data_IF_528996915937
#
_entry.id   IF_528996915937
#
_cell.length_a   1.000
_cell.length_b   1.000
_cell.length_c   1.000
_cell.angle_alpha   90.00
_cell.angle_beta   90.00
_cell.angle_gamma   90.00
#
_symmetry.space_group_name_H-M   'P 1'
#
loop_
_entity.id
_entity.type
_entity.pdbx_description
1 polymer ?
#
# COMPACT_ATOMS: atom_id res chain seq x y z
N UNK A 1 -14.66 38.44 -33.08
CA UNK A 1 -14.66 37.36 -32.42
C UNK A 1 -14.13 37.72 -30.83
N UNK A 2 -14.63 37.30 -29.85
CA UNK A 2 -13.35 38.17 -28.85
C UNK A 2 -12.67 37.13 -28.15
N UNK A 3 -11.48 37.66 -28.45
CA UNK A 3 -10.50 36.99 -27.87
C UNK A 3 -10.40 36.79 -26.19
N UNK A 4 -10.50 36.32 -25.08
CA UNK A 4 -10.68 36.24 -23.85
C UNK A 4 -9.22 36.20 -23.50
N UNK A 5 -8.84 37.86 -23.11
CA UNK A 5 -7.90 38.19 -22.12
C UNK A 5 -7.93 37.68 -20.73
N UNK A 6 -7.25 36.61 -20.32
CA UNK A 6 -6.74 35.97 -19.24
C UNK A 6 -6.11 37.35 -18.77
N UNK A 7 -7.12 38.45 -17.88
CA UNK A 7 -6.28 39.28 -16.34
C UNK A 7 -5.77 38.49 -15.56
N UNK A 8 -4.39 39.18 -15.16
CA UNK A 8 -3.79 38.86 -14.26
C UNK A 8 -4.44 39.61 -12.97
N UNK A 9 -5.11 37.87 -12.47
CA UNK A 9 -5.02 37.85 -10.98
C UNK A 9 -4.48 37.95 -10.38
N UNK A 10 -4.15 39.20 -9.10
CA UNK A 10 -3.39 39.01 -8.01
C UNK A 10 -2.30 37.43 -7.55
N UNK A 11 -1.40 37.29 -8.07
CA UNK A 11 0.03 36.82 -7.71
C UNK A 11 -0.15 36.61 -6.42
N UNK A 12 -0.45 36.79 -5.25
CA UNK A 12 -0.82 36.41 -4.00
C UNK A 12 0.93 35.78 -3.61
N UNK A 13 1.92 36.70 -2.68
CA UNK A 13 3.04 36.11 -2.61
C UNK A 13 3.13 34.76 -1.53
N UNK A 14 3.69 33.47 -1.81
CA UNK A 14 3.54 32.41 -0.71
C UNK A 14 3.92 33.04 0.41
N UNK A 15 2.36 32.90 1.30
CA UNK A 15 3.01 32.45 2.48
C UNK A 15 3.79 31.38 2.98
N UNK A 16 4.27 31.35 4.34
CA UNK A 16 5.48 30.43 5.14
C UNK A 16 4.04 29.10 4.90
N UNK A 17 4.68 27.94 4.51
CA UNK A 17 4.00 26.85 4.23
C UNK A 17 3.25 26.42 2.87
N UNK A 18 3.52 27.35 1.93
CA UNK A 18 3.16 27.08 0.66
C UNK A 18 3.81 26.19 -0.06
N UNK A 19 2.93 25.40 -0.50
CA UNK A 19 3.38 23.72 -0.76
C UNK A 19 2.89 23.59 -2.70
N UNK A 20 3.83 22.87 -3.03
CA UNK A 20 3.64 23.10 -4.59
C UNK A 20 4.04 21.99 -5.48
N UNK A 21 2.91 20.96 -6.11
CA UNK A 21 3.53 19.68 -6.31
C UNK A 21 2.60 19.23 -7.95
N UNK A 22 3.37 18.20 -9.20
CA UNK A 22 3.04 18.38 -10.17
C UNK A 22 2.53 16.63 -10.29
N UNK A 23 2.12 16.17 -11.48
CA UNK A 23 1.44 15.34 -11.75
C UNK A 23 2.60 14.33 -12.72
N UNK A 24 2.90 13.24 -12.94
CA UNK A 24 4.03 12.26 -13.73
C UNK A 24 4.45 13.46 -14.55
N UNK A 25 3.82 13.84 -15.62
CA UNK A 25 4.31 14.63 -16.70
C UNK A 25 4.49 16.11 -16.57
N UNK A 26 4.25 16.35 -15.38
CA UNK A 26 4.81 17.99 -14.73
C UNK A 26 3.90 18.64 -15.57
N UNK A 27 2.46 18.09 -16.79
CA UNK A 27 1.75 19.16 -16.96
C UNK A 27 0.66 19.72 -15.93
N UNK A 28 0.23 18.83 -15.11
CA UNK A 28 -0.91 19.53 -14.20
C UNK A 28 -0.01 19.98 -12.84
N UNK A 29 -0.22 21.19 -12.47
CA UNK A 29 0.42 21.54 -11.29
C UNK A 29 -0.72 22.11 -9.95
N UNK A 30 -0.27 21.98 -8.78
CA UNK A 30 -1.23 21.67 -7.68
C UNK A 30 -0.28 22.71 -6.50
N UNK A 31 -0.98 23.88 -6.52
CA UNK A 31 0.00 24.64 -5.14
C UNK A 31 -1.36 25.35 -3.78
N UNK A 32 -1.09 24.66 -3.25
CA UNK A 32 -1.63 25.27 -1.62
C UNK A 32 -0.73 26.31 -0.93
N UNK A 33 -1.38 27.86 -0.37
CA UNK A 33 -1.42 29.06 -0.01
C UNK A 33 -1.46 28.55 1.67
N UNK A 34 -1.62 27.56 2.19
CA UNK A 34 -2.13 27.43 3.65
C UNK A 34 -1.43 26.25 4.19
N UNK A 35 -1.55 26.01 5.41
CA UNK A 35 -1.24 24.67 6.08
C UNK A 35 -2.33 23.62 5.68
N UNK A 36 -2.27 22.69 5.36
CA UNK A 36 -3.69 21.68 5.56
C UNK A 36 -4.01 21.39 6.89
N UNK A 37 -5.43 21.32 6.38
CA UNK A 37 -6.21 21.05 7.32
C UNK A 37 -6.59 20.03 8.70
N UNK A 38 -5.70 18.70 7.58
CA UNK A 38 -5.46 17.35 8.32
C UNK A 38 -4.89 16.73 7.83
N UNK A 39 -4.31 15.27 7.26
CA UNK A 39 -3.75 14.33 6.44
C UNK A 39 -4.36 13.26 6.86
N UNK A 40 -5.01 12.49 5.82
CA UNK A 40 -5.71 11.03 6.35
C UNK A 40 -5.35 10.34 5.23
N UNK A 41 -5.65 8.47 5.65
CA UNK A 41 -5.29 7.82 4.98
C UNK A 41 -6.58 7.04 4.74
N UNK A 42 -7.64 7.35 3.58
CA UNK A 42 -9.01 6.11 3.85
C UNK A 42 -8.68 5.35 2.79
N UNK A 43 -9.11 4.07 3.94
CA UNK A 43 -9.59 2.02 3.26
C UNK A 43 -10.43 1.92 2.52
N UNK A 44 -11.51 2.78 2.56
CA UNK A 44 -13.12 2.60 2.15
C UNK A 44 -12.68 1.55 0.86
N UNK A 45 -13.66 0.75 0.10
CA UNK A 45 -13.62 0.38 -1.05
C UNK A 45 -13.48 1.67 -2.16
N UNK A 46 -14.56 2.36 -2.11
CA UNK A 46 -14.24 3.74 -3.11
C UNK A 46 -12.85 4.10 -3.27
N UNK A 47 -12.14 3.94 -2.22
CA UNK A 47 -10.89 4.56 -2.57
C UNK A 47 -9.94 3.89 -2.95
N UNK A 48 -9.86 2.58 -2.32
CA UNK A 48 -8.63 1.69 -2.54
C UNK A 48 -9.35 1.37 -4.18
N UNK A 49 -10.24 1.06 -4.91
CA UNK A 49 -10.52 1.09 -6.47
C UNK A 49 -10.67 2.15 -7.17
N UNK A 50 -10.17 3.46 -6.46
CA UNK A 50 -10.00 4.21 -7.18
C UNK A 50 -8.50 4.51 -7.62
N UNK A 51 -7.73 4.32 -6.70
CA UNK A 51 -6.13 4.14 -6.48
C UNK A 51 -5.75 3.24 -7.01
N UNK A 52 -6.50 2.28 -7.14
CA UNK A 52 -5.84 1.08 -7.09
C UNK A 52 -4.60 0.25 -5.62
N UNK A 53 -4.88 1.28 -5.05
CA UNK A 53 -3.80 1.04 -3.75
C UNK A 53 -4.43 0.68 -2.76
N UNK A 54 -3.76 0.36 -1.32
CA UNK A 54 -4.37 0.20 -0.32
C UNK A 54 -5.38 1.19 0.50
N UNK A 55 -5.23 2.15 -0.33
CA UNK A 55 -6.17 3.26 0.35
C UNK A 55 -5.89 4.65 -0.45
N UNK A 56 -6.70 5.80 -0.31
CA UNK A 56 -6.51 7.03 -0.87
C UNK A 56 -5.81 7.98 -0.20
N UNK A 57 -4.71 8.72 0.44
CA UNK A 57 -4.12 9.08 1.33
C UNK A 57 -4.55 10.56 0.25
N UNK A 58 -5.01 11.35 1.35
CA UNK A 58 -5.37 12.84 0.79
C UNK A 58 -4.73 14.09 1.78
N UNK A 59 -4.41 14.97 1.37
CA UNK A 59 -4.44 16.50 2.08
C UNK A 59 -5.43 17.48 2.19
N UNK A 60 -6.35 17.47 3.30
CA UNK A 60 -6.95 18.22 2.99
C UNK A 60 -7.07 19.93 3.28
N UNK A 61 -7.73 20.78 2.46
CA UNK A 61 -7.71 21.98 2.10
C UNK A 61 -8.87 22.91 2.53
N UNK A 62 -8.76 24.08 2.44
CA UNK A 62 -9.80 24.70 2.16
C UNK A 62 -10.15 25.11 0.74
N UNK A 63 -11.51 24.66 -0.15
CA UNK A 63 -11.30 24.79 -1.82
C UNK A 63 -10.41 26.35 -1.94
N UNK A 64 -10.77 27.45 -1.55
CA UNK A 64 -9.83 28.81 -1.72
C UNK A 64 -8.66 28.70 -1.26
N UNK A 65 -8.01 27.66 -1.22
CA UNK A 65 -6.69 27.81 -0.43
C UNK A 65 -5.42 26.86 -1.67
N UNK A 66 -6.30 26.32 -2.35
CA UNK A 66 -5.81 25.44 -3.62
C UNK A 66 -5.92 26.20 -5.32
N UNK A 67 -4.56 26.10 -5.80
CA UNK A 67 -4.80 26.51 -6.66
C UNK A 67 -4.03 25.14 -7.77
N UNK A 68 -5.20 24.99 -8.88
CA UNK A 68 -4.70 23.84 -9.59
C UNK A 68 -4.53 24.46 -11.64
N UNK A 69 -3.48 23.92 -11.83
CA UNK A 69 -3.06 24.52 -13.40
C UNK A 69 -3.06 23.58 -14.32
N UNK A 70 -3.31 23.40 -15.17
CA UNK A 70 -3.37 22.37 -16.69
C UNK A 70 -4.91 21.36 -16.43
N UNK A 71 -4.54 20.44 -17.62
CA UNK A 71 -6.07 20.03 -18.15
C UNK A 71 -6.24 18.62 -17.40
N UNK A 72 -7.34 18.58 -16.41
CA UNK A 72 -8.19 17.66 -15.62
C UNK A 72 -9.07 17.10 -16.30
N UNK A 73 -9.38 15.61 -16.54
CA UNK A 73 -10.44 15.20 -16.38
C UNK A 73 -11.39 14.67 -15.21
N UNK A 74 -12.29 14.48 -14.88
CA UNK A 74 -13.48 14.32 -14.05
C UNK A 74 -13.93 13.86 -13.89
N UNK A 75 -13.94 12.80 -12.75
CA UNK A 75 -15.45 12.05 -12.38
C UNK A 75 -15.88 12.07 -11.27
N UNK A 76 -17.35 11.90 -11.20
CA UNK A 76 -18.34 12.14 -10.58
C UNK A 76 -18.57 10.62 -9.71
N UNK A 77 -18.71 10.83 -8.53
CA UNK A 77 -18.93 9.59 -7.63
C UNK A 77 -19.35 10.38 -6.32
N UNK A 78 -20.72 9.59 -6.27
CA UNK A 78 -21.63 10.36 -5.03
C UNK A 78 -21.10 12.12 -5.23
N UNK A 79 -21.12 12.42 -4.03
CA UNK A 79 -21.28 14.06 -3.83
C UNK A 79 -19.41 14.05 -4.00
N UNK A 80 -18.28 13.64 -4.29
CA UNK A 80 -17.28 14.10 -4.73
C UNK A 80 -17.03 14.08 -6.11
N UNK A 81 -16.16 14.68 -6.47
CA UNK A 81 -15.73 15.39 -7.75
C UNK A 81 -13.94 14.64 -8.03
N UNK A 82 -13.70 13.51 -8.25
CA UNK A 82 -12.25 12.84 -8.54
C UNK A 82 -11.50 13.39 -9.67
N UNK A 83 -10.55 14.31 -9.55
CA UNK A 83 -9.48 14.76 -10.60
C UNK A 83 -8.48 14.05 -11.13
N UNK A 84 -8.15 13.81 -12.51
CA UNK A 84 -6.63 13.33 -12.88
C UNK A 84 -6.18 14.34 -13.95
N UNK A 85 -5.01 14.19 -14.05
CA UNK A 85 -4.18 14.77 -15.34
C UNK A 85 -4.85 13.72 -16.50
N UNK A 86 -4.87 15.06 -17.56
CA UNK A 86 -5.60 14.46 -18.75
C UNK A 86 -4.90 14.10 -19.90
N UNK A 87 -3.90 13.72 -19.99
CA UNK A 87 -2.38 13.37 -20.77
C UNK A 87 -1.65 11.92 -19.96
N UNK A 88 -1.48 12.31 -18.24
CA UNK A 88 -1.03 10.98 -17.63
C UNK A 88 -1.41 10.71 -16.93
N UNK A 89 -2.50 10.44 -16.41
CA UNK A 89 -3.78 9.88 -15.71
C UNK A 89 -3.66 9.95 -14.37
N UNK A 90 -2.48 10.62 -13.55
CA UNK A 90 -2.11 10.76 -12.47
C UNK A 90 -3.62 11.74 -11.93
N UNK A 91 -3.67 10.79 -10.46
CA UNK A 91 -4.97 11.20 -9.96
C UNK A 91 -4.39 12.63 -8.89
N UNK A 92 -5.11 13.74 -8.72
CA UNK A 92 -4.25 15.04 -8.34
C UNK A 92 -4.85 15.57 -7.48
N UNK A 93 -6.44 15.87 -7.20
CA UNK A 93 -7.35 15.82 -6.23
C UNK A 93 -8.75 15.59 -5.97
N UNK A 94 -9.25 15.41 -5.49
CA UNK A 94 -11.10 15.08 -4.93
C UNK A 94 -11.70 16.63 -4.43
N UNK A 95 -12.42 17.42 -5.53
CA UNK A 95 -13.34 18.02 -4.39
C UNK A 95 -14.66 17.72 -3.72
N UNK A 96 -14.78 18.25 -2.62
CA UNK A 96 -15.97 18.42 -2.03
C UNK A 96 -16.60 19.62 -1.91
N UNK A 97 -17.54 19.56 -3.14
CA UNK A 97 -18.38 20.94 -3.21
C UNK A 97 -19.06 21.59 -2.04
N UNK A 98 -19.93 20.36 -1.73
CA UNK A 98 -20.29 20.99 -0.38
C UNK A 98 -20.13 21.20 1.12
N UNK A 99 -18.50 20.87 0.84
CA UNK A 99 -17.99 21.46 2.52
C UNK A 99 -17.01 22.14 2.37
N UNK A 100 -16.94 23.01 0.97
CA UNK A 100 -15.89 24.30 0.41
C UNK A 100 -14.30 23.46 0.70
N UNK A 101 -14.41 22.05 0.59
CA UNK A 101 -13.00 21.30 0.69
C UNK A 101 -12.32 20.48 -0.17
N UNK A 102 -11.33 20.63 -0.51
CA UNK A 102 -10.08 19.30 -1.73
C UNK A 102 -8.92 18.88 -0.79
N UNK A 103 -9.24 17.40 -1.04
CA UNK A 103 -8.06 16.65 -1.02
C UNK A 103 -7.33 16.53 -2.48
N UNK A 104 -6.39 16.94 -1.85
CA UNK A 104 -5.34 17.09 -2.72
C UNK A 104 -4.07 15.56 -2.30
N UNK A 105 -4.00 15.18 -3.88
CA UNK A 105 -3.40 13.52 -3.50
C UNK A 105 -2.02 13.44 -3.39
N UNK A 106 -1.42 13.07 -2.24
CA UNK A 106 -0.30 13.07 -1.55
C UNK A 106 0.75 12.29 -2.68
N UNK A 107 0.55 11.73 -4.22
CA UNK A 107 1.70 11.49 -4.83
C UNK A 107 1.72 12.53 -5.37
N UNK A 108 1.51 13.97 -5.46
CA UNK A 108 2.02 14.78 -6.05
C UNK A 108 3.21 15.25 -5.20
N UNK A 109 3.53 15.18 -3.99
CA UNK A 109 3.88 16.18 -2.57
C UNK A 109 5.25 15.24 -1.92
N UNK A 110 6.32 15.62 -2.66
CA UNK A 110 7.86 15.08 -2.42
C UNK A 110 8.30 15.38 -1.17
N UNK A 111 7.30 15.46 0.08
CA UNK A 111 7.45 15.92 1.16
C UNK A 111 6.95 14.86 2.53
N UNK A 112 7.92 15.19 3.63
CA UNK A 112 7.16 14.60 4.68
C UNK A 112 5.80 14.85 5.21
N UNK A 113 5.01 13.54 5.52
CA UNK A 113 3.32 14.21 6.19
C UNK A 113 3.71 13.54 6.84
N UNK A 114 2.92 14.51 7.90
CA UNK A 114 2.34 14.01 9.26
C UNK A 114 0.78 13.33 9.09
N UNK A 115 0.56 11.89 9.01
CA UNK A 115 -0.81 11.56 8.87
C UNK A 115 -1.57 11.67 10.57
N UNK A 116 -2.53 12.07 10.35
CA UNK A 116 -3.55 12.41 11.50
C UNK A 116 -4.29 11.21 12.19
N UNK A 117 -4.94 10.71 11.15
CA UNK A 117 -5.84 9.23 11.09
C UNK A 117 -5.94 8.34 10.40
N UNK A 118 -6.27 7.11 10.35
CA UNK A 118 -6.89 6.08 9.29
C UNK A 118 -8.19 6.07 9.28
N UNK A 119 -8.80 6.40 8.37
CA UNK A 119 -10.75 6.14 8.12
C UNK A 119 -11.18 4.93 7.16
N UNK A 120 -12.77 3.98 7.95
CA UNK A 120 -12.66 2.96 7.71
C UNK A 120 -11.36 2.26 7.72
N UNK A 121 -11.42 1.85 8.56
CA UNK A 121 -9.62 1.13 8.87
C UNK A 121 -10.72 -0.34 9.08
N UNK A 122 -11.57 -0.94 8.90
CA UNK A 122 -12.05 -2.60 8.86
C UNK A 122 -11.67 -3.35 8.11
N UNK A 123 -10.71 -3.25 7.31
CA UNK A 123 -10.44 -3.58 6.16
C UNK A 123 -9.46 -3.88 5.16
N UNK A 124 -8.24 -3.00 6.57
CA UNK A 124 -6.84 -2.40 5.28
C UNK A 124 -6.60 -3.55 4.71
N UNK A 125 -5.79 -3.39 3.85
CA UNK A 125 -4.69 -4.42 2.92
C UNK A 125 -3.49 -4.58 3.22
N UNK A 126 -2.94 -3.43 4.22
CA UNK A 126 -1.85 -4.23 4.76
C UNK A 126 -2.62 -2.94 6.33
N UNK A 127 -0.97 -3.36 7.54
CA UNK A 127 -1.46 -2.83 8.53
C UNK A 127 0.14 -1.94 8.52
N UNK A 128 0.36 -1.01 8.58
CA UNK A 128 0.52 0.62 8.70
C UNK A 128 1.92 0.36 10.34
N UNK A 129 1.12 -0.22 11.33
CA UNK A 129 1.40 -0.06 12.41
C UNK A 129 2.31 0.91 12.85
N UNK A 130 1.24 2.13 12.92
CA UNK A 130 1.54 3.58 13.81
C UNK A 130 0.43 3.38 14.36
N UNK A 131 0.66 4.27 15.57
CA UNK A 131 0.01 4.90 16.17
C UNK A 131 -1.33 6.45 16.30
N UNK A 132 -1.36 6.25 14.88
CA UNK A 132 -2.27 7.75 15.22
C UNK A 132 -3.32 7.00 14.69
N UNK A 133 -4.69 7.57 14.74
CA UNK A 133 -5.93 7.12 15.39
C UNK A 133 -6.72 6.53 14.38
N UNK A 134 -6.91 5.02 14.50
CA UNK A 134 -7.86 4.47 13.24
C UNK A 134 -9.19 4.57 13.23
N UNK A 135 -10.04 4.79 12.45
CA UNK A 135 -11.56 4.52 12.60
C UNK A 135 -12.41 3.67 12.00
N UNK A 136 -13.52 2.81 12.58
CA UNK A 136 -14.14 1.98 11.84
C UNK A 136 -15.09 2.89 10.24
N UNK A 137 -15.07 3.93 10.61
CA UNK A 137 -15.65 5.01 9.46
C UNK A 137 -14.84 6.31 10.27
N UNK A 138 -15.71 7.67 10.13
CA UNK A 138 -15.07 9.09 10.18
C UNK A 138 -15.85 9.13 11.71
N UNK A 139 -14.44 9.79 12.42
CA UNK A 139 -14.70 10.61 13.58
C UNK A 139 -15.82 11.03 13.26
N UNK A 140 -16.58 11.49 14.82
CA UNK A 140 -17.67 11.98 15.47
C UNK A 140 -17.72 13.54 14.59
N UNK A 141 -16.36 14.18 14.91
CA UNK A 141 -15.94 15.62 14.31
C UNK A 141 -16.40 15.70 12.83
N UNK A 142 -16.60 14.57 12.16
CA UNK A 142 -16.81 14.47 10.63
C UNK A 142 -17.70 13.87 10.08
N UNK A 143 -18.86 14.09 10.91
CA UNK A 143 -20.50 13.30 11.05
C UNK A 143 -20.58 11.49 10.89
N UNK A 144 -19.36 10.96 10.97
CA UNK A 144 -19.20 9.75 11.55
C UNK A 144 -19.72 8.83 12.95
N UNK A 145 -19.53 7.77 13.11
CA UNK A 145 -19.73 7.00 13.91
C UNK A 145 -18.71 7.47 15.71
N UNK A 146 -17.60 7.68 14.91
CA UNK A 146 -16.47 7.61 16.13
C UNK A 146 -16.04 6.96 16.67
N UNK A 147 -16.39 5.55 16.43
CA UNK A 147 -15.65 4.20 16.90
C UNK A 147 -14.33 4.02 15.95
N UNK A 148 -13.54 3.94 17.31
CA UNK A 148 -12.39 2.97 17.30
C UNK A 148 -12.17 1.58 16.54
N UNK A 149 -11.21 1.86 15.49
CA UNK A 149 -10.72 0.51 14.73
C UNK A 149 -9.56 0.11 16.06
N UNK A 150 -10.37 -1.25 16.75
CA UNK A 150 -9.51 -1.54 17.98
C UNK A 150 -9.13 -3.26 17.09
N UNK A 151 -7.93 -2.72 16.47
CA UNK A 151 -7.31 -4.55 15.84
C UNK A 151 -7.94 -4.92 14.93
N UNK A 152 -7.52 -5.72 13.46
CA UNK A 152 -8.02 -6.03 12.63
C UNK A 152 -7.67 -7.40 11.70
N UNK A 153 -7.87 -8.06 11.24
CA UNK A 153 -7.19 -9.35 10.81
C UNK A 153 -7.55 -8.64 9.33
N UNK A 154 -5.88 -8.77 8.76
CA UNK A 154 -5.29 -8.90 7.45
C UNK A 154 -6.25 -9.93 6.61
N UNK A 155 -6.58 -9.26 5.82
CA UNK A 155 -7.93 -10.55 4.66
C UNK A 155 -7.13 -11.45 4.63
N UNK A 156 -7.43 -12.45 4.72
CA UNK A 156 -7.62 -14.17 4.63
C UNK A 156 -7.27 -14.34 3.62
N UNK A 157 -5.85 -15.00 3.59
CA UNK A 157 -5.24 -15.75 2.37
C UNK A 157 -6.40 -16.12 1.23
N UNK A 158 -6.85 -15.55 -0.17
CA UNK A 158 -7.62 -16.53 -0.42
C UNK A 158 -6.56 -17.19 -1.82
N UNK A 159 -6.74 -17.81 -1.95
CA UNK A 159 -6.15 -19.13 -2.97
C UNK A 159 -6.87 -19.71 -3.76
N UNK A 160 -7.64 -18.67 -5.18
CA UNK A 160 -8.25 -19.48 -6.01
C UNK A 160 -8.76 -18.05 -6.78
N UNK A 161 -8.63 -17.40 -8.21
CA UNK A 161 -9.39 -17.04 -9.16
C UNK A 161 -8.71 -15.51 -8.40
N UNK A 162 -8.06 -14.76 -8.92
CA UNK A 162 -8.47 -13.23 -8.91
C UNK A 162 -9.60 -12.16 -9.52
N UNK A 163 -10.54 -11.97 -9.12
CA UNK A 163 -11.39 -11.06 -10.09
C UNK A 163 -11.38 -9.63 -9.14
N UNK A 164 -11.79 -8.68 -9.92
CA UNK A 164 -11.58 -7.18 -9.79
C UNK A 164 -12.19 -6.14 -10.29
N UNK A 165 -12.68 -5.01 -9.76
CA UNK A 165 -13.52 -4.12 -11.03
C UNK A 165 -12.82 -3.05 -10.89
N UNK A 166 -13.19 -2.02 -11.63
CA UNK A 166 -12.83 -0.78 -11.09
C UNK A 166 -13.84 0.18 -10.48
N UNK A 167 -13.61 1.43 -9.83
CA UNK A 167 -14.59 1.95 -9.29
C UNK A 167 -16.24 2.08 -10.12
N UNK A 168 -15.96 2.17 -11.42
CA UNK A 168 -16.81 2.49 -11.73
C UNK A 168 -18.54 1.29 -12.69
N UNK A 169 -17.11 0.15 -11.96
CA UNK A 169 -17.45 -1.27 -12.71
C UNK A 169 -16.95 -1.65 -14.12
N UNK A 170 -16.84 -0.61 -15.35
CA UNK A 170 -16.80 -0.70 -16.33
C UNK A 170 -15.72 -1.40 -16.91
N UNK A 171 -14.90 -1.66 -16.27
CA UNK A 171 -13.65 -2.35 -16.38
C UNK A 171 -13.47 -3.26 -15.40
N UNK A 172 -13.45 -4.66 -15.58
CA UNK A 172 -13.22 -5.89 -15.14
C UNK A 172 -12.36 -6.68 -15.32
N UNK A 173 -11.20 -7.40 -14.14
CA UNK A 173 -10.22 -8.13 -14.23
C UNK A 173 -10.41 -9.22 -14.03
N UNK A 174 -10.31 -10.15 -14.33
CA UNK A 174 -9.89 -11.96 -13.96
C UNK A 174 -8.92 -12.60 -13.99
N UNK A 175 -7.41 -13.43 -13.62
CA UNK A 175 -6.67 -13.73 -13.21
C UNK A 175 -6.86 -15.26 -13.09
N UNK A 176 -6.45 -15.89 -13.73
CA UNK A 176 -6.75 -17.79 -13.49
C UNK A 176 -5.78 -17.99 -12.93
N UNK A 177 -4.72 -17.81 -12.31
CA UNK A 177 -3.44 -17.98 -11.59
C UNK A 177 -2.61 -17.40 -10.63
N UNK A 178 -1.79 -18.01 -9.92
CA UNK A 178 -1.16 -17.01 -8.76
C UNK A 178 -0.27 -15.96 -9.05
N UNK A 179 -0.21 -15.19 -8.31
CA UNK A 179 0.94 -13.76 -8.36
C UNK A 179 2.41 -14.31 -8.15
N UNK A 180 2.99 -13.68 -9.17
CA UNK A 180 4.73 -14.49 -9.23
C UNK A 180 5.16 -13.52 -7.74
N UNK A 181 4.92 -12.47 -7.43
CA UNK A 181 4.93 -11.37 -6.42
C UNK A 181 4.16 -10.29 -5.78
N UNK A 182 3.83 -9.74 -4.95
CA UNK A 182 3.07 -8.92 -4.65
C UNK A 182 3.74 -7.59 -3.82
N UNK A 183 3.89 -6.54 -4.40
CA UNK A 183 4.75 -5.29 -3.50
C UNK A 183 3.77 -4.09 -3.72
N UNK A 184 4.31 -3.70 -2.33
CA UNK A 184 4.26 -1.84 -2.17
C UNK A 184 5.30 -0.75 -2.73
N UNK A 185 4.38 -0.60 -3.18
CA UNK A 185 6.02 0.03 -4.19
C UNK A 185 5.72 1.59 -3.78
N UNK A 186 6.96 2.21 -3.47
CA UNK A 186 6.80 3.92 -2.81
C UNK A 186 7.89 4.44 -3.69
N UNK A 187 8.02 4.42 -4.98
CA UNK A 187 8.41 5.34 -5.92
C UNK A 187 7.76 6.12 -6.14
N UNK A 188 8.66 7.73 -6.70
CA UNK A 188 7.80 9.09 -6.32
C UNK A 188 6.79 8.73 -7.57
N UNK A 189 6.73 8.01 -8.68
CA UNK A 189 6.07 8.10 -9.78
C UNK A 189 4.73 7.10 -9.13
N UNK A 190 4.99 5.92 -8.84
CA UNK A 190 4.14 5.52 -8.24
C UNK A 190 2.83 6.19 -7.37
N UNK A 191 3.77 6.58 -6.64
CA UNK A 191 3.20 7.76 -5.64
C UNK A 191 1.97 9.06 -6.76
N UNK A 192 2.36 9.77 -7.35
CA UNK A 192 2.15 10.25 -8.26
C UNK A 192 1.00 9.77 -9.19
N UNK A 193 0.89 8.39 -9.48
CA UNK A 193 0.63 7.86 -10.73
C UNK A 193 -0.96 7.54 -9.87
N UNK A 194 -0.66 6.93 -8.50
CA UNK A 194 -2.63 6.87 -7.87
C UNK A 194 -2.77 7.45 -6.95
N UNK A 195 -1.94 8.76 -6.53
CA UNK A 195 -2.48 9.67 -6.33
C UNK A 195 -2.01 9.08 -4.86
N UNK A 196 -2.01 7.93 -4.03
CA UNK A 196 -1.83 7.65 -3.13
C UNK A 196 0.06 7.55 -2.01
N UNK A 197 -0.52 6.89 -0.59
CA UNK A 197 1.41 6.57 -0.33
C UNK A 197 2.28 5.90 -1.03
N UNK A 198 1.73 4.95 -1.78
CA UNK A 198 2.44 3.70 -2.83
C UNK A 198 1.31 3.18 -3.81
N UNK A 199 2.14 2.26 -5.13
CA UNK A 199 1.29 1.47 -5.58
C UNK A 199 1.39 0.11 -5.02
N UNK A 200 0.06 -0.56 -4.73
CA UNK A 200 0.08 -1.67 -4.35
C UNK A 200 0.07 -2.86 -5.66
N UNK A 201 1.20 -3.50 -5.83
CA UNK A 201 1.52 -4.42 -7.41
C UNK A 201 1.22 -5.68 -6.89
N UNK A 202 -0.04 -6.02 -7.74
CA UNK A 202 0.21 -7.60 -7.58
C UNK A 202 0.54 -7.92 -8.95
N UNK A 203 1.46 -8.74 -9.39
CA UNK A 203 1.83 -9.19 -10.21
C UNK A 203 2.17 -10.22 -11.03
N UNK A 204 2.22 -10.50 -12.00
CA UNK A 204 1.06 -11.91 -12.93
C UNK A 204 2.13 -12.49 -13.79
N UNK A 205 2.15 -13.14 -14.49
CA UNK A 205 2.18 -13.51 -16.17
C UNK A 205 0.55 -13.12 -16.68
N UNK A 206 1.14 -11.96 -17.84
CA UNK A 206 0.28 -11.45 -18.93
C UNK A 206 -0.70 -12.42 -19.36
N UNK A 207 -0.15 -13.57 -19.63
CA UNK A 207 -0.92 -14.71 -20.38
C UNK A 207 -2.14 -15.25 -19.19
N UNK A 208 -1.85 -15.16 -17.92
CA UNK A 208 -2.61 -15.30 -17.17
C UNK A 208 -3.93 -14.12 -16.76
N UNK A 209 -3.72 -12.91 -17.30
CA UNK A 209 -5.04 -11.93 -17.08
C UNK A 209 -5.87 -11.06 -18.12
N UNK A 210 -6.67 -11.89 -17.70
CA UNK A 210 -7.99 -10.67 -18.81
C UNK A 210 -8.43 -9.56 -18.40
N UNK A 211 -8.63 -8.83 -18.90
CA UNK A 211 -9.34 -7.62 -18.81
C UNK A 211 -9.75 -6.65 -19.77
N UNK A 212 -11.02 -6.78 -19.31
CA UNK A 212 -11.88 -6.58 -20.23
C UNK A 212 -12.60 -4.61 -19.56
N UNK A 213 -13.06 -4.40 -21.07
CA UNK A 213 -13.13 -2.90 -20.92
C UNK A 213 -11.93 -1.44 -21.24
N UNK A 214 -12.74 -0.79 -21.45
CA UNK A 214 -12.20 0.92 -22.13
C UNK A 214 -10.99 1.17 -20.99
N UNK A 215 -9.80 1.28 -21.45
CA UNK A 215 -8.50 1.77 -20.86
C UNK A 215 -8.00 2.45 -21.44
N UNK A 216 -7.25 3.85 -20.73
CA UNK A 216 -6.63 5.03 -21.20
C UNK A 216 -5.16 4.27 -20.62
N UNK A 217 -3.84 3.94 -21.87
CA UNK A 217 -3.23 3.68 -21.93
C UNK A 217 -1.80 4.71 -22.10
N UNK A 218 -1.05 5.08 -21.08
CA UNK A 218 0.43 5.98 -21.14
C UNK A 218 1.43 5.59 -21.92
N UNK A 219 2.30 5.98 -22.70
CA UNK A 219 3.31 5.78 -23.42
C UNK A 219 3.88 4.64 -22.53
N UNK A 220 4.11 4.92 -21.08
CA UNK A 220 5.23 3.80 -19.94
C UNK A 220 4.23 2.82 -19.51
N UNK A 221 3.28 2.40 -20.05
CA UNK A 221 2.42 0.96 -20.05
C UNK A 221 1.50 1.42 -18.80
N UNK A 222 1.40 2.50 -18.26
CA UNK A 222 0.43 2.53 -16.95
C UNK A 222 -0.84 2.70 -17.71
N UNK A 223 -1.78 1.93 -17.25
CA UNK A 223 -3.12 1.66 -17.86
C UNK A 223 -4.26 1.94 -16.81
N UNK A 224 -5.36 2.85 -17.00
CA UNK A 224 -6.62 3.30 -16.04
C UNK A 224 -7.49 3.39 -16.68
N UNK A 225 -9.02 2.92 -16.44
CA UNK A 225 -10.25 2.83 -16.55
C UNK A 225 -10.63 4.20 -17.53
N UNK A 226 -11.23 4.18 -18.62
CA UNK A 226 -11.25 5.62 -19.88
C UNK A 226 -12.68 6.16 -18.92
N UNK A 227 -13.65 5.34 -17.90
CA UNK A 227 -14.34 6.35 -17.63
C UNK A 227 -14.06 6.93 -15.93
N UNK A 228 -13.80 5.94 -15.19
CA UNK A 228 -13.68 6.44 -13.56
C UNK A 228 -11.83 6.99 -13.27
N UNK A 229 -11.01 6.76 -14.46
CA UNK A 229 -9.82 7.48 -14.56
C UNK A 229 -9.21 6.22 -12.98
N UNK A 230 -10.18 5.24 -12.36
CA UNK A 230 -9.02 4.26 -11.52
C UNK A 230 -8.23 3.83 -11.78
N UNK A 231 -6.84 3.20 -11.53
CA UNK A 231 -5.65 2.97 -11.71
C UNK A 231 -5.72 1.39 -11.91
N UNK A 232 -5.47 0.76 -13.15
CA UNK A 232 -5.91 -0.55 -13.04
C UNK A 232 -4.94 -1.70 -13.07
N UNK A 233 -3.97 -1.38 -14.74
CA UNK A 233 -2.65 -2.11 -14.09
C UNK A 233 -1.23 -1.52 -14.59
N UNK A 234 -0.20 -1.90 -15.00
CA UNK A 234 1.23 -1.18 -15.32
C UNK A 234 1.67 -2.43 -16.15
N UNK A 235 2.46 -2.62 -16.98
CA UNK A 235 3.90 -3.01 -17.64
C UNK A 235 4.97 -2.49 -16.99
N UNK A 236 5.01 -2.26 -15.72
CA UNK A 236 5.94 -1.29 -15.25
C UNK A 236 6.89 -2.27 -14.33
N UNK A 237 7.28 -3.92 -14.80
CA UNK A 237 8.24 -4.73 -14.95
C UNK A 237 8.63 -4.73 -15.72
N UNK A 238 8.90 -3.67 -16.66
CA UNK A 238 9.59 -3.37 -18.22
C UNK A 238 10.97 -4.15 -18.06
N UNK A 239 11.80 -4.60 -16.74
CA UNK A 239 12.88 -5.40 -17.22
C UNK A 239 12.21 -7.07 -17.33
N UNK A 240 11.46 -7.38 -16.76
CA UNK A 240 10.93 -8.60 -16.57
C UNK A 240 9.81 -8.87 -17.72
N UNK A 241 10.03 -8.79 -19.27
CA UNK A 241 8.79 -9.37 -20.17
C UNK A 241 8.29 -10.45 -19.63
N UNK A 242 6.81 -10.15 -20.46
CA UNK A 242 5.58 -11.07 -19.89
C UNK A 242 4.82 -10.79 -18.53
N UNK A 243 5.77 -9.87 -17.70
CA UNK A 243 4.76 -10.21 -16.53
C UNK A 243 4.00 -9.00 -16.28
N UNK A 244 2.54 -8.86 -15.90
CA UNK A 244 1.65 -7.73 -15.84
C UNK A 244 1.25 -7.74 -14.74
N UNK A 245 1.27 -6.22 -14.12
CA UNK A 245 1.01 -5.80 -12.47
C UNK A 245 -0.41 -4.98 -12.57
N UNK A 246 -1.22 -5.97 -11.59
CA UNK A 246 -2.69 -5.75 -11.63
C UNK A 246 -2.51 -4.54 -10.14
N UNK A 247 -3.24 -3.94 -10.22
CA UNK A 247 -3.50 -2.40 -9.24
C UNK A 247 -4.22 -3.58 -8.06
N UNK A 248 -3.50 -3.89 -6.97
CA UNK A 248 -3.73 -4.68 -6.16
C UNK A 248 -5.75 -3.99 -4.86
N UNK A 249 -5.76 -2.16 -4.98
CA UNK A 249 -6.96 -1.81 -4.35
C UNK A 249 -8.25 -2.08 -5.36
N UNK A 250 -7.66 -2.75 -6.56
CA UNK A 250 -9.51 -3.02 -7.79
C UNK A 250 -9.61 -4.62 -6.90
N UNK A 251 -9.05 -5.09 -6.87
CA UNK A 251 -9.37 -6.90 -6.64
C UNK A 251 -10.11 -6.88 -5.40
N UNK A 252 -11.49 -7.68 -5.12
CA UNK A 252 -12.19 -8.29 -4.49
C UNK A 252 -11.81 -8.70 -3.27
N UNK A 253 -10.55 -10.05 -3.49
CA UNK A 253 -9.67 -9.85 -2.54
C UNK A 253 -8.01 -10.21 -2.90
N UNK A 254 -7.24 -9.13 -3.39
CA UNK A 254 -6.07 -8.84 -3.54
C UNK A 254 -5.22 -9.95 -2.51
N UNK A 255 -4.68 -10.67 -2.88
CA UNK A 255 -3.32 -11.62 -2.24
C UNK A 255 -2.63 -10.66 -1.35
N UNK A 256 -1.73 -11.43 -0.26
CA UNK A 256 -1.14 -10.97 0.61
C UNK A 256 -0.39 -10.46 0.11
N UNK A 257 0.52 -9.03 0.56
CA UNK A 257 1.40 -8.40 0.42
C UNK A 257 2.84 -9.09 0.26
N UNK A 258 3.60 -9.30 0.10
CA UNK A 258 4.81 -10.11 -0.12
C UNK A 258 6.44 -8.89 0.20
N UNK A 259 6.50 -7.62 0.10
CA UNK A 259 7.59 -6.97 0.17
C UNK A 259 7.31 -5.10 -0.50
N UNK A 260 7.89 -4.61 0.48
CA UNK A 260 8.21 -3.22 -0.09
C UNK A 260 9.42 -2.50 -1.41
N UNK A 261 9.37 -1.71 -2.38
CA UNK A 261 9.62 -1.55 -3.25
C UNK A 261 9.90 -0.02 -3.21
N UNK A 262 11.44 -0.02 -3.70
CA UNK A 262 11.82 1.27 -3.42
C UNK A 262 11.45 2.33 -2.24
N UNK A 263 11.60 1.55 -1.12
CA UNK A 263 11.33 2.16 0.14
C UNK A 263 11.72 3.62 0.87
N UNK A 264 12.90 3.89 0.54
CA UNK A 264 13.34 5.18 0.77
C UNK A 264 12.70 5.88 0.41
N UNK A 265 11.75 5.82 -0.66
CA UNK A 265 11.42 6.80 -1.10
C UNK A 265 9.34 7.36 -0.26
N UNK A 266 9.20 6.28 0.64
CA UNK A 266 8.15 6.04 1.36
C UNK A 266 7.77 7.35 1.84
N UNK A 267 6.80 7.49 2.01
CA UNK A 267 5.95 8.59 2.55
C UNK A 267 5.59 8.67 4.31
N UNK A 268 5.32 7.78 4.24
CA UNK A 268 4.71 6.86 5.52
C UNK A 268 5.51 5.48 5.73
N UNK A 269 6.64 5.47 7.10
CA UNK A 269 6.56 4.27 7.83
C UNK A 269 5.57 3.10 7.59
N UNK A 270 6.01 1.75 7.20
CA UNK A 270 5.01 0.89 7.45
C UNK A 270 6.22 -0.65 7.91
N UNK A 271 5.61 -1.04 9.18
CA UNK A 271 5.87 -2.00 10.56
C UNK A 271 5.03 -2.94 9.96
N UNK A 272 5.09 -3.62 9.31
CA UNK A 272 4.23 -5.01 8.72
C UNK A 272 5.23 -5.97 8.92
N UNK A 273 6.56 -5.90 9.11
CA UNK A 273 7.24 -7.51 9.38
C UNK A 273 8.14 -7.72 7.76
N UNK A 274 7.29 -6.79 6.82
CA UNK A 274 7.43 -7.05 5.11
C UNK A 274 8.54 -6.81 4.43
N UNK A 275 9.51 -7.61 3.76
CA UNK A 275 10.95 -7.09 3.53
C UNK A 275 10.91 -5.79 2.57
N UNK A 276 11.87 -4.93 3.05
CA UNK A 276 12.23 -3.30 2.83
C UNK A 276 13.16 -3.06 1.38
N UNK A 277 12.65 -3.17 0.25
CA UNK A 277 13.68 -3.00 -0.60
C UNK A 277 14.04 -1.73 -0.90
N UNK A 278 15.30 -1.47 -1.14
CA UNK A 278 16.05 -0.31 -1.96
C UNK A 278 15.74 -0.08 -2.86
N UNK A 279 15.40 -0.93 -3.67
CA UNK A 279 15.10 -0.80 -5.10
C UNK A 279 13.60 -1.96 -5.64
N UNK A 280 13.99 -2.80 -5.72
CA UNK A 280 13.14 -4.03 -6.07
C UNK A 280 14.48 -5.42 -5.92
N UNK A 281 13.22 -7.01 -5.76
CA UNK A 281 14.47 -7.66 -5.64
C UNK A 281 15.41 -8.09 -7.32
N UNK A 282 16.27 -8.85 -7.20
CA UNK A 282 16.86 -9.45 -8.33
C UNK A 282 16.56 -9.94 -9.20
N UNK A 283 15.46 -10.88 -9.36
CA UNK A 283 14.53 -11.42 -9.80
C UNK A 283 13.59 -10.75 -10.64
N UNK A 284 13.32 -9.47 -10.21
CA UNK A 284 12.42 -7.93 -10.59
C UNK A 284 13.36 -7.38 -11.36
N UNK A 285 14.92 -7.46 -11.66
CA UNK A 285 15.58 -6.80 -12.27
C UNK A 285 16.38 -5.51 -11.19
N UNK A 286 15.87 -5.41 -10.26
CA UNK A 286 16.75 -4.71 -8.99
C UNK A 286 17.97 -5.29 -8.25
N UNK A 287 18.56 -4.77 -7.19
CA UNK A 287 19.36 -4.52 -6.58
C UNK A 287 20.08 -5.72 -5.68
N UNK A 288 18.54 -6.20 -5.51
CA UNK A 288 18.29 -7.12 -4.67
C UNK A 288 18.60 -6.15 -2.74
N UNK A 289 19.35 -5.15 -2.80
CA UNK A 289 19.45 -4.76 -1.34
C UNK A 289 17.93 -4.50 -0.30
N UNK A 290 18.29 -5.28 0.73
CA UNK A 290 17.21 -4.51 1.20
C UNK A 290 17.44 -3.84 2.68
N UNK A 291 16.75 -2.41 2.90
CA UNK A 291 17.43 -0.99 3.84
C UNK A 291 17.01 -1.95 5.13
N UNK A 292 17.74 -1.70 5.93
CA UNK A 292 17.64 -1.85 7.31
C UNK A 292 18.53 -2.98 8.25
N UNK A 293 18.72 -3.39 9.23
CA UNK A 293 19.78 -4.31 9.60
C UNK A 293 19.04 -5.19 9.99
N UNK A 294 19.19 -6.30 10.31
CA UNK A 294 19.28 -7.44 11.65
C UNK A 294 19.36 -7.30 12.90
N UNK A 295 18.14 -6.82 13.14
CA UNK A 295 18.37 -6.80 15.02
C UNK A 295 18.80 -8.05 15.46
N UNK A 296 19.24 -7.72 16.83
CA UNK A 296 19.79 -8.66 17.45
C UNK A 296 18.84 -9.86 17.79
N UNK A 297 18.86 -11.16 17.79
CA UNK A 297 18.13 -12.30 17.87
C UNK A 297 17.69 -12.59 19.36
N UNK A 298 16.23 -12.71 19.53
CA UNK A 298 15.35 -13.37 20.68
C UNK A 298 15.32 -14.57 20.93
N UNK A 299 15.01 -14.95 21.63
CA UNK A 299 14.93 -16.16 22.43
C UNK A 299 13.15 -16.59 22.47
N UNK A 300 12.75 -17.42 21.56
CA UNK A 300 11.22 -18.19 21.75
C UNK A 300 11.16 -19.11 22.68
N UNK A 301 10.76 -19.34 23.74
CA UNK A 301 10.62 -20.48 24.21
C UNK A 301 8.98 -21.45 24.52
N UNK A 302 8.69 -21.89 24.24
CA UNK A 302 7.47 -22.82 24.08
C UNK A 302 7.50 -24.47 24.90
N UNK A 303 6.43 -24.51 25.24
CA UNK A 303 6.14 -25.83 25.67
C UNK A 303 4.69 -26.49 24.52
N UNK A 304 5.53 -27.18 23.68
CA UNK A 304 4.77 -27.81 22.76
C UNK A 304 3.99 -29.36 23.13
N UNK A 305 2.91 -29.76 22.81
CA UNK A 305 2.55 -31.18 23.23
C UNK A 305 2.21 -31.60 21.71
N UNK A 306 0.79 -31.44 21.61
CA UNK A 306 -0.04 -32.08 20.12
C UNK A 306 -0.19 -30.60 19.62
N UNK A 307 -0.17 -29.80 19.72
CA UNK A 307 -1.09 -28.49 19.69
C UNK A 307 -0.25 -27.37 18.20
N UNK A 308 -1.32 -26.92 17.35
CA UNK A 308 -0.88 -26.02 16.07
C UNK A 308 0.70 -25.29 16.90
N UNK A 309 2.11 -25.55 16.54
CA UNK A 309 3.51 -24.06 16.95
C UNK A 309 2.32 -22.65 15.99
N UNK A 310 2.07 -22.99 15.14
CA UNK A 310 1.22 -21.82 13.98
C UNK A 310 3.22 -21.59 13.35
N UNK A 311 3.75 -21.94 13.17
CA UNK A 311 5.01 -21.51 12.34
C UNK A 311 4.61 -22.16 10.71
N UNK A 312 4.55 -21.68 10.04
CA UNK A 312 4.87 -21.90 8.61
C UNK A 312 6.19 -21.10 7.65
N UNK A 313 6.94 -21.63 7.27
CA UNK A 313 8.26 -21.28 6.67
C UNK A 313 8.26 -20.95 5.49
N UNK A 314 7.88 -19.61 5.11
CA UNK A 314 7.94 -19.50 3.42
C UNK A 314 9.05 -18.74 2.90
N UNK A 315 9.22 -18.94 1.62
CA UNK A 315 10.04 -18.81 0.42
C UNK A 315 9.48 -17.54 -0.19
N UNK A 316 10.83 -16.62 -0.03
CA UNK A 316 10.99 -15.78 -1.42
C UNK A 316 12.45 -15.64 -1.57
N UNK A 317 13.49 -16.66 -0.58
CA UNK A 317 14.88 -16.29 -1.48
C UNK A 317 15.35 -17.96 -0.84
N UNK A 318 16.05 -18.81 -1.35
CA UNK A 318 16.67 -20.04 -0.73
C UNK A 318 17.52 -19.49 0.63
N UNK A 319 17.77 -18.30 0.69
CA UNK A 319 18.26 -17.94 2.08
C UNK A 319 17.65 -17.76 3.42
N UNK A 320 16.32 -16.86 2.89
CA UNK A 320 15.68 -16.27 3.81
C UNK A 320 14.26 -16.89 4.45
N UNK A 321 14.57 -17.29 5.65
CA UNK A 321 13.89 -18.36 6.89
C UNK A 321 12.23 -17.41 7.46
N UNK A 322 11.50 -17.47 6.64
CA UNK A 322 10.03 -16.26 6.55
C UNK A 322 9.28 -16.77 7.63
N UNK A 323 8.93 -16.77 8.80
CA UNK A 323 7.54 -17.27 9.63
C UNK A 323 6.52 -16.43 9.28
N UNK A 324 5.79 -17.34 8.81
CA UNK A 324 4.27 -17.33 8.79
C UNK A 324 3.72 -17.52 9.98
N UNK A 325 3.15 -16.42 10.87
CA UNK A 325 1.94 -16.75 12.59
C UNK A 325 0.56 -17.22 11.64
N UNK A 326 0.48 -18.52 12.35
CA UNK A 326 -0.90 -18.45 12.35
C UNK A 326 -1.84 -18.29 13.60
N UNK A 327 -3.23 -18.16 13.41
CA UNK A 327 -4.00 -17.66 14.71
C UNK A 327 -4.61 -19.17 15.49
N UNK A 328 -4.87 -18.41 16.72
CA UNK A 328 -4.91 -19.71 17.96
C UNK A 328 -4.20 -20.68 18.08
N UNK A 329 -2.59 -20.37 17.68
CA UNK A 329 -1.46 -21.23 17.84
C UNK A 329 -0.85 -20.85 19.16
N UNK A 330 0.12 -22.04 19.64
CA UNK A 330 1.69 -21.24 20.03
C UNK A 330 1.89 -20.36 20.68
N UNK A 331 2.31 -19.73 18.83
CA UNK A 331 3.20 -18.58 19.02
C UNK A 331 2.26 -17.40 19.31
N UNK A 332 0.54 -17.60 18.80
CA UNK A 332 -0.29 -16.49 19.19
C UNK A 332 -0.34 -16.15 20.76
N UNK A 333 -0.52 -17.71 21.13
CA UNK A 333 -0.30 -17.50 22.98
C UNK A 333 0.94 -16.89 23.55
N UNK A 334 2.05 -17.42 23.02
CA UNK A 334 3.21 -16.45 23.44
C UNK A 334 3.11 -15.15 23.76
N UNK A 335 3.13 -14.57 21.94
CA UNK A 335 2.94 -13.70 21.55
C UNK A 335 1.99 -12.19 22.59
N UNK A 336 0.72 -12.57 23.40
CA UNK A 336 0.34 -12.07 24.46
C UNK A 336 1.19 -11.89 25.80
N UNK A 337 2.07 -12.98 25.86
CA UNK A 337 2.90 -12.82 27.32
C UNK A 337 4.16 -12.37 27.10
N UNK A 338 4.95 -12.53 26.05
CA UNK A 338 6.17 -11.79 25.92
C UNK A 338 6.33 -9.88 26.14
N UNK A 339 7.31 -9.53 25.97
CA UNK A 339 7.79 -8.10 25.98
C UNK A 339 7.29 -7.61 24.33
N UNK A 340 6.86 -6.35 23.97
CA UNK A 340 6.78 -5.70 22.79
C UNK A 340 7.39 -5.91 21.82
N UNK A 341 8.88 -5.89 21.95
CA UNK A 341 10.02 -5.86 21.41
C UNK A 341 10.16 -6.93 20.97
N UNK A 342 9.66 -8.18 21.45
CA UNK A 342 10.08 -9.70 21.44
C UNK A 342 8.95 -10.31 20.90
N UNK A 343 7.54 -9.90 20.35
CA UNK A 343 6.92 -10.63 20.19
C UNK A 343 7.13 -10.52 18.75
N UNK A 344 6.99 -12.35 17.79
CA UNK A 344 6.76 -12.86 16.62
C UNK A 344 6.17 -12.34 15.93
N UNK A 345 6.67 -11.84 14.88
CA UNK A 345 6.09 -11.00 13.79
C UNK A 345 6.15 -11.79 12.81
N UNK A 346 4.73 -12.04 11.57
CA UNK A 346 5.23 -12.60 10.57
C UNK A 346 6.00 -11.62 9.44
N UNK A 347 6.85 -13.16 9.03
CA UNK A 347 8.44 -12.53 8.51
C UNK A 347 9.41 -12.38 9.41
N UNK A 348 9.49 -12.40 10.60
CA UNK A 348 10.58 -12.83 11.32
C UNK A 348 11.62 -13.86 11.39
N UNK A 349 12.73 -13.60 11.18
CA UNK A 349 13.76 -14.86 10.50
C UNK A 349 14.42 -15.80 11.72
N UNK A 350 13.98 -17.16 10.99
CA UNK A 350 13.91 -18.22 12.18
C UNK A 350 15.43 -18.62 12.26
N UNK A 351 16.50 -18.48 13.26
CA UNK A 351 17.81 -18.52 12.75
C UNK A 351 17.93 -20.29 13.18
N UNK A 352 17.60 -20.51 14.01
CA UNK A 352 17.78 -21.98 14.95
C UNK A 352 16.38 -22.57 15.13
N UNK A 353 16.27 -23.75 15.59
CA UNK A 353 15.49 -24.61 15.97
C UNK A 353 16.20 -25.80 17.51
N UNK A 354 16.04 -25.35 18.62
CA UNK A 354 16.81 -26.13 19.22
C UNK A 354 18.13 -26.06 19.68
N UNK A 355 18.69 -24.79 18.84
CA UNK A 355 20.39 -24.59 18.71
C UNK A 355 20.42 -25.10 17.60
N UNK A 356 19.84 -25.72 16.39
CA UNK A 356 20.41 -26.70 15.57
C UNK A 356 19.87 -25.63 14.54
N UNK A 357 21.18 -25.16 13.66
CA UNK A 357 20.75 -24.81 11.72
C UNK A 357 21.05 -25.73 10.84
N UNK A 358 19.94 -25.80 10.37
CA UNK A 358 19.73 -27.24 9.06
C UNK A 358 19.53 -26.29 8.08
N UNK A 359 19.08 -27.29 7.04
CA UNK A 359 18.06 -27.00 5.49
C UNK A 359 16.98 -26.91 5.91
N UNK A 360 16.25 -26.19 5.33
CA UNK A 360 15.12 -25.44 4.76
C UNK A 360 13.94 -26.61 5.17
N UNK A 361 14.10 -27.69 4.90
CA UNK A 361 13.46 -29.19 4.69
C UNK A 361 13.62 -29.97 6.27
N UNK A 362 14.85 -29.80 6.39
CA UNK A 362 15.19 -30.71 7.50
C UNK A 362 14.60 -29.56 8.70
N UNK A 363 14.25 -28.69 8.87
CA UNK A 363 13.49 -27.37 9.64
C UNK A 363 12.19 -27.67 9.55
N UNK A 364 11.62 -27.64 8.53
CA UNK A 364 10.12 -27.62 8.29
C UNK A 364 10.00 -29.14 8.85
N UNK A 365 10.82 -30.37 8.64
CA UNK A 365 10.64 -31.81 9.13
C UNK A 365 10.81 -31.58 10.80
N UNK A 366 10.92 -31.18 11.56
CA UNK A 366 11.97 -30.98 12.74
C UNK A 366 10.63 -29.74 13.38
N UNK A 367 10.16 -28.82 12.88
CA UNK A 367 9.16 -27.80 13.25
C UNK A 367 7.89 -29.16 13.29
N UNK A 368 7.50 -29.86 12.22
CA UNK A 368 6.28 -30.91 11.93
C UNK A 368 6.61 -31.62 13.37
N UNK A 369 7.88 -32.19 13.68
CA UNK A 369 7.70 -33.23 14.75
C UNK A 369 7.94 -32.96 15.93
N UNK A 370 8.59 -31.61 16.14
CA UNK A 370 8.86 -31.17 17.52
C UNK A 370 7.75 -31.21 18.83
N UNK A 371 8.48 -31.84 19.95
CA UNK A 371 7.33 -32.15 21.21
C UNK A 371 7.92 -31.61 22.20
N UNK A 372 7.17 -31.48 22.56
CA UNK A 372 8.46 -30.95 24.32
C UNK A 372 8.52 -29.38 24.14
N UNK A 373 9.90 -29.08 24.86
CA UNK A 373 10.40 -27.70 24.82
C UNK A 373 10.73 -27.74 23.72
N UNK A 374 10.42 -26.29 22.78
CA UNK A 374 11.15 -25.65 21.44
C UNK A 374 11.55 -24.45 21.71
N UNK A 375 12.79 -24.28 21.53
CA UNK A 375 13.33 -22.93 21.52
C UNK A 375 13.88 -22.44 20.36
N UNK A 376 13.40 -21.35 19.83
CA UNK A 376 13.57 -20.73 18.67
C UNK A 376 14.49 -19.54 18.96
N UNK A 377 15.59 -19.48 17.79
CA UNK A 377 16.17 -18.36 18.17
C UNK A 377 15.39 -17.45 16.49
N UNK A 378 15.08 -16.24 16.82
CA UNK A 378 14.29 -15.52 16.07
C UNK A 378 15.08 -14.36 15.64
N UNK A 379 15.41 -13.49 14.76
CA UNK A 379 15.50 -12.30 14.15
C UNK A 379 14.38 -11.31 13.44
N UNK A 380 14.70 -10.14 13.88
CA UNK A 380 13.68 -9.05 13.36
C UNK A 380 14.95 -8.03 12.58
N UNK A 381 14.13 -7.80 11.39
CA UNK A 381 14.67 -7.08 10.41
C UNK A 381 14.15 -5.62 11.21
N UNK A 382 15.07 -5.02 11.59
CA UNK A 382 14.94 -3.09 11.96
C UNK A 382 15.22 -2.34 10.68
N UNK A 383 14.25 -1.73 10.56
CA UNK A 383 14.14 -0.98 9.20
C UNK A 383 14.42 0.69 9.68
N UNK A 384 15.52 0.86 8.92
CA UNK A 384 15.95 2.03 9.64
C UNK A 384 14.83 3.27 9.31
N UNK A 385 14.81 4.17 10.26
CA UNK A 385 13.39 5.02 10.21
C UNK A 385 13.66 6.25 9.38
#
# INVERSE_FOLDING_TARGET
>A
MLFCSCTTDHVQTPREGTRGWSCVCGLVSVTALSAPLKTTLCHCEDCRKWTGSVGQMAIWYRREDVICSGQLLEFKAGSRVRKSCAKCHSHILTSLPRAGLVEVCVGSAGISISLSAHFFYVTPLIDFGDEVPKFVDFPASLGGSGVRAESWDLHPDVTQAFHGKCLCGSVIVAVSGEPEMTAFCHCLECQKWTGSSGHFAVIFDEALVQIAGDLKTTSDGRRNCAKCLACIASTHCAKTPGLLQICGGILNSPPRLQGHWNYGQRVLSVRDGMAKFKDSPAEFGGSGAVLGEEAAPYVVTIQRKDEDLGLELSFSDRKCRVLKVRRRSLIHEWNQICASDSMVCIYDRLISINGMMATVREEREQLGRATGKIVLIIAKFRYFE
#
